data_IF_378945256731
#
_entry.id   IF_378945256731
#
_cell.length_a   1.000
_cell.length_b   1.000
_cell.length_c   1.000
_cell.angle_alpha   90.00
_cell.angle_beta   90.00
_cell.angle_gamma   90.00
#
_symmetry.space_group_name_H-M   'P 1'
#
loop_
_entity.id
_entity.type
_entity.pdbx_description
1 polymer ?
#
# COMPACT_ATOMS: atom_id res chain seq x y z
N UNK A 1 -6.27 24.42 -13.96
CA UNK A 1 -5.85 22.93 -14.54
C UNK A 1 -4.32 23.33 -14.97
N UNK A 2 -3.95 24.18 -15.45
CA UNK A 2 -2.19 24.59 -15.95
C UNK A 2 -1.51 24.40 -14.74
N UNK A 3 -1.48 24.81 -13.65
CA UNK A 3 -0.95 25.24 -12.35
C UNK A 3 -0.81 23.66 -11.66
N UNK A 4 -1.87 22.86 -11.59
CA UNK A 4 -2.03 21.24 -11.01
C UNK A 4 -0.87 20.51 -11.65
N UNK A 5 -0.40 20.70 -12.89
CA UNK A 5 0.39 19.83 -13.68
C UNK A 5 1.86 20.26 -13.15
N UNK A 6 2.26 21.06 -12.55
CA UNK A 6 3.09 21.70 -12.37
C UNK A 6 4.09 21.36 -10.76
N UNK A 7 5.32 21.21 -10.41
CA UNK A 7 5.81 21.31 -9.16
C UNK A 7 5.10 22.02 -8.45
N UNK A 8 5.17 22.00 -6.97
CA UNK A 8 5.34 20.25 -6.33
C UNK A 8 4.06 19.47 -6.47
N UNK A 9 2.54 20.21 -7.36
CA UNK A 9 1.77 19.89 -6.76
C UNK A 9 0.91 18.32 -7.19
N UNK A 10 1.96 18.02 -8.58
CA UNK A 10 2.18 16.36 -9.14
C UNK A 10 2.27 15.38 -7.77
N UNK A 11 3.58 16.01 -6.71
CA UNK A 11 3.85 14.97 -6.07
C UNK A 11 2.69 14.98 -4.73
N UNK A 12 2.69 15.90 -4.41
CA UNK A 12 1.63 16.03 -3.47
C UNK A 12 0.15 15.58 -3.81
N UNK A 13 -0.51 15.51 -5.01
CA UNK A 13 -1.67 14.61 -5.96
C UNK A 13 -1.19 13.74 -5.72
N UNK A 14 -0.45 12.94 -6.23
CA UNK A 14 0.07 11.74 -5.72
C UNK A 14 0.39 10.84 -4.56
N UNK A 15 0.92 11.78 -3.95
CA UNK A 15 1.04 11.61 -2.23
C UNK A 15 -0.53 10.99 -1.72
N UNK A 16 -1.38 12.13 -1.72
CA UNK A 16 -2.92 12.53 -1.74
C UNK A 16 -3.64 11.22 -1.86
N UNK A 17 -3.39 10.69 -3.10
CA UNK A 17 -3.96 9.81 -3.64
C UNK A 17 -3.91 8.21 -3.03
N UNK A 18 -2.37 8.31 -3.06
CA UNK A 18 -2.57 7.02 -2.06
C UNK A 18 -2.37 6.85 -0.68
N UNK A 19 -2.23 7.79 -0.47
CA UNK A 19 -2.69 8.16 1.21
C UNK A 19 -4.21 7.89 1.61
N UNK A 20 -5.14 8.39 0.77
CA UNK A 20 -6.15 7.81 0.76
C UNK A 20 -6.42 6.77 0.47
N UNK A 21 -5.96 5.83 -0.29
CA UNK A 21 -6.21 4.59 -0.28
C UNK A 21 -6.49 3.28 1.12
N UNK A 22 -5.67 4.25 2.22
CA UNK A 22 -5.27 3.66 3.54
C UNK A 22 -6.91 3.76 4.30
N UNK A 23 -6.98 4.74 4.77
CA UNK A 23 -8.47 4.77 5.46
C UNK A 23 -9.33 4.31 4.77
N UNK A 24 -9.82 4.41 3.19
CA UNK A 24 -10.89 3.50 2.28
C UNK A 24 -10.46 2.29 2.63
N UNK A 25 -9.42 1.95 2.43
CA UNK A 25 -9.16 0.40 2.18
C UNK A 25 -9.65 -0.22 3.55
N UNK A 26 -9.36 0.11 5.13
CA UNK A 26 -9.71 0.06 6.31
C UNK A 26 -11.51 -0.27 6.26
N UNK A 27 -11.73 1.19 6.05
CA UNK A 27 -13.38 1.42 5.62
C UNK A 27 -14.61 0.30 4.79
N UNK A 28 -13.30 0.06 3.78
CA UNK A 28 -14.27 -0.94 2.87
C UNK A 28 -14.16 -2.20 3.35
N UNK A 29 -12.62 -2.56 4.17
CA UNK A 29 -12.98 -4.07 4.88
C UNK A 29 -14.21 -4.41 5.65
N UNK A 30 -14.31 -3.34 6.74
CA UNK A 30 -15.15 -3.16 7.91
C UNK A 30 -16.72 -2.92 7.09
N UNK A 31 -16.62 -2.77 6.38
CA UNK A 31 -18.10 -2.09 5.44
C UNK A 31 -18.47 -3.64 4.83
N UNK A 32 -17.51 -4.44 4.12
CA UNK A 32 -17.51 -5.55 3.58
C UNK A 32 -17.80 -7.01 4.55
N UNK A 33 -17.10 -6.79 5.90
CA UNK A 33 -17.51 -8.06 6.83
C UNK A 33 -19.21 -7.79 7.48
N UNK A 34 -19.06 -6.11 7.41
CA UNK A 34 -20.81 -6.04 8.08
C UNK A 34 -22.18 -6.29 7.00
N UNK A 35 -21.66 -5.88 5.87
CA UNK A 35 -23.16 -5.69 4.95
C UNK A 35 -22.74 -7.47 3.85
N UNK A 36 -21.99 -8.01 3.81
CA UNK A 36 -22.04 -9.31 3.45
C UNK A 36 -22.38 -10.82 4.58
N UNK A 37 -22.14 -10.32 5.77
CA UNK A 37 -21.70 -11.29 7.03
C UNK A 37 -20.90 -12.40 6.62
N UNK A 38 -21.07 -13.45 7.51
CA UNK A 38 -19.79 -14.48 8.18
C UNK A 38 -20.09 -15.56 6.72
N UNK A 39 -21.03 -15.40 5.92
CA UNK A 39 -21.28 -16.76 5.02
C UNK A 39 -21.02 -15.78 3.61
N UNK A 40 -21.14 -14.61 3.26
CA UNK A 40 -20.64 -13.95 1.81
C UNK A 40 -19.36 -13.33 1.89
N UNK A 41 -18.79 -13.15 3.12
CA UNK A 41 -17.35 -11.94 2.69
C UNK A 41 -16.62 -13.12 1.94
N UNK A 42 -16.70 -14.49 2.33
CA UNK A 42 -14.96 -14.66 1.50
C UNK A 42 -15.72 -14.68 0.00
N UNK A 43 -17.00 -15.48 -0.46
CA UNK A 43 -17.01 -15.11 -1.41
C UNK A 43 -16.94 -13.16 -2.13
N UNK A 44 -17.13 -12.86 -1.59
CA UNK A 44 -16.81 -10.92 -1.59
C UNK A 44 -15.36 -10.75 -2.22
N UNK A 45 -14.82 -11.53 -1.08
CA UNK A 45 -12.84 -10.94 -0.64
C UNK A 45 -12.67 -11.99 -2.42
N UNK A 46 -12.77 -12.58 -2.72
CA UNK A 46 -12.26 -13.99 -3.37
C UNK A 46 -12.64 -13.39 -5.05
N UNK A 47 -14.08 -12.49 -4.86
CA UNK A 47 -14.11 -11.56 -6.01
C UNK A 47 -13.80 -10.49 -6.16
N UNK A 48 -13.07 -10.04 -4.98
CA UNK A 48 -12.44 -8.90 -4.61
C UNK A 48 -10.97 -8.85 -5.58
N UNK A 49 -10.55 -9.41 -5.21
CA UNK A 49 -8.92 -10.31 -5.65
C UNK A 49 -9.50 -10.75 -7.14
N UNK A 50 -10.33 -11.33 -7.55
CA UNK A 50 -10.59 -11.55 -8.98
C UNK A 50 -10.85 -10.18 -9.63
N UNK A 51 -11.61 -9.15 -9.36
CA UNK A 51 -11.37 -7.75 -10.14
C UNK A 51 -9.89 -7.06 -10.44
N UNK A 52 -9.54 -7.45 -8.97
CA UNK A 52 -8.12 -7.24 -8.98
C UNK A 52 -6.93 -8.01 -10.54
N UNK A 53 -7.24 -8.94 -10.45
CA UNK A 53 -7.17 -9.73 -11.83
C UNK A 53 -7.06 -9.32 -12.65
N UNK A 54 -8.42 -8.80 -13.43
CA UNK A 54 -9.53 -8.28 -14.11
C UNK A 54 -8.43 -6.84 -14.51
N UNK A 55 -8.47 -6.20 -12.90
CA UNK A 55 -7.22 -4.83 -13.52
C UNK A 55 -5.90 -4.42 -13.61
N UNK A 56 -5.18 -5.51 -13.47
CA UNK A 56 -4.21 -5.89 -13.93
C UNK A 56 -3.81 -5.97 -15.44
N UNK A 57 -4.82 -7.30 -15.82
CA UNK A 57 -4.49 -7.58 -17.11
C UNK A 57 -4.97 -6.22 -18.13
N UNK A 58 -5.90 -5.79 -17.60
CA UNK A 58 -6.82 -4.10 -18.76
C UNK A 58 -5.29 -3.16 -18.32
N UNK A 59 -4.48 -2.88 -17.25
CA UNK A 59 -3.25 -2.41 -17.55
C UNK A 59 -2.28 -2.70 -18.03
N UNK A 60 -2.01 -4.41 -18.27
CA UNK A 60 -1.05 -4.88 -19.37
C UNK A 60 -1.12 -4.77 -20.53
N UNK A 61 -2.35 -4.03 -20.91
CA UNK A 61 -3.26 -4.13 -22.74
C UNK A 61 -2.80 -2.49 -22.43
N UNK A 62 -2.86 -1.92 -21.42
CA UNK A 62 -2.51 -0.23 -21.58
C UNK A 62 -1.64 0.35 -22.45
N UNK A 63 -1.53 1.16 -23.28
CA UNK A 63 -0.72 2.32 -23.16
C UNK A 63 -0.13 3.27 -23.01
N UNK A 64 -0.80 3.97 -22.16
CA UNK A 64 -1.07 4.70 -21.04
C UNK A 64 -0.27 5.42 -19.60
N UNK A 65 0.45 5.12 -19.53
CA UNK A 65 1.89 4.65 -18.47
C UNK A 65 1.03 5.18 -17.30
N UNK A 66 0.41 6.24 -16.97
CA UNK A 66 -0.13 6.57 -15.54
C UNK A 66 -1.74 5.65 -15.58
N UNK A 67 -2.74 6.04 -16.85
CA UNK A 67 -3.54 4.70 -16.76
C UNK A 67 -3.20 3.30 -15.91
N UNK A 68 -2.13 2.46 -16.70
CA UNK A 68 -1.64 1.25 -16.46
C UNK A 68 -1.34 1.33 -14.90
N UNK A 69 -0.55 2.40 -14.35
CA UNK A 69 0.12 2.72 -12.99
C UNK A 69 -1.06 2.77 -12.09
N UNK A 70 -2.18 3.48 -12.58
CA UNK A 70 -3.32 3.23 -11.63
C UNK A 70 -4.26 2.13 -11.36
N UNK A 71 -4.42 1.56 -12.73
CA UNK A 71 -5.14 0.01 -12.67
C UNK A 71 -3.93 -1.16 -11.79
N UNK A 72 -2.64 -0.65 -11.88
CA UNK A 72 -1.38 -1.47 -10.99
C UNK A 72 -2.09 -1.25 -9.43
N UNK A 73 -1.88 -0.46 -9.65
CA UNK A 73 -2.51 -0.07 -7.35
C UNK A 73 -3.45 -0.49 -6.96
N UNK A 74 -4.69 -0.67 -8.21
CA UNK A 74 -5.38 -0.65 -7.59
C UNK A 74 -6.04 -2.34 -7.64
N UNK A 75 -5.31 -2.83 -8.56
CA UNK A 75 -5.08 -4.41 -9.00
C UNK A 75 -4.32 -4.90 -7.52
N UNK A 76 -3.27 -3.83 -7.02
CA UNK A 76 -2.57 -4.83 -5.85
C UNK A 76 -3.48 -4.52 -4.59
N UNK A 77 -4.10 -3.60 -4.98
CA UNK A 77 -4.57 -3.25 -3.35
C UNK A 77 -5.87 -4.22 -2.93
N UNK A 78 -6.16 -4.38 -4.30
CA UNK A 78 -7.78 -6.03 -4.70
C UNK A 78 -7.24 -7.18 -4.48
N UNK A 79 -5.91 -7.58 -4.81
CA UNK A 79 -5.49 -8.36 -4.68
C UNK A 79 -4.82 -8.85 -3.13
N UNK A 80 -4.35 -7.59 -2.55
CA UNK A 80 -4.00 -7.85 -1.03
C UNK A 80 -5.16 -7.88 -0.18
N UNK A 81 -6.05 -7.23 -0.65
CA UNK A 81 -7.57 -7.67 0.40
C UNK A 81 -8.10 -8.29 0.58
N UNK A 82 -8.37 -8.93 -0.88
CA UNK A 82 -9.40 -10.02 -1.58
C UNK A 82 -8.53 -10.93 -0.85
N UNK A 83 -7.42 -11.37 -1.39
CA UNK A 83 -7.07 -12.53 -1.67
C UNK A 83 -5.53 -13.16 -0.46
N UNK A 84 -4.81 -12.37 0.22
CA UNK A 84 -3.92 -12.16 1.11
C UNK A 84 -4.94 -11.74 2.69
N UNK A 85 -5.04 -10.71 2.57
CA UNK A 85 -5.81 -10.34 4.10
C UNK A 85 -6.50 -11.08 4.27
N UNK A 86 -8.08 -10.99 3.55
CA UNK A 86 -8.94 -12.26 4.01
C UNK A 86 -8.88 -13.78 3.66
N UNK A 87 -8.08 -14.17 3.17
CA UNK A 87 -7.22 -15.47 3.29
C UNK A 87 -6.87 -15.83 4.73
N UNK A 88 -6.25 -14.93 4.79
CA UNK A 88 -5.63 -14.97 6.75
C UNK A 88 -7.09 -14.60 7.76
N UNK A 89 -7.61 -13.63 7.43
CA UNK A 89 -9.20 -13.75 8.26
C UNK A 89 -9.73 -15.20 7.79
N UNK A 90 -9.76 -15.69 6.88
CA UNK A 90 -10.61 -17.09 6.70
C UNK A 90 -9.70 -18.38 7.84
N UNK A 91 -8.26 -18.21 6.85
CA UNK A 91 -8.19 -19.92 7.78
C UNK A 91 -8.01 -19.17 9.55
N UNK A 92 -7.77 -18.10 9.87
CA UNK A 92 -7.83 -17.51 11.50
C UNK A 92 -9.41 -17.79 11.75
N UNK A 93 -10.26 -17.68 11.34
CA UNK A 93 -11.65 -18.34 11.87
C UNK A 93 -12.11 -19.71 11.15
N UNK A 94 -11.50 -20.43 10.25
CA UNK A 94 -11.99 -21.78 10.35
C UNK A 94 -10.82 -22.49 11.40
N UNK A 95 -9.80 -22.44 11.97
CA UNK A 95 -9.03 -23.02 12.82
C UNK A 95 -9.05 -22.50 14.29
N UNK A 96 -10.20 -21.54 14.17
CA UNK A 96 -11.51 -20.44 15.45
C UNK A 96 -9.81 -19.75 16.60
N UNK A 97 -8.95 -19.22 15.80
CA UNK A 97 -7.91 -18.53 16.68
C UNK A 97 -8.10 -17.09 17.35
N UNK A 98 -7.70 -17.55 18.62
CA UNK A 98 -8.49 -16.33 19.24
C UNK A 98 -7.94 -14.64 19.13
N UNK A 99 -8.39 -14.00 19.14
CA UNK A 99 -7.70 -12.72 19.46
C UNK A 99 -6.77 -12.45 20.50
N UNK A 100 -6.18 -11.17 20.22
CA UNK A 100 -5.49 -10.63 21.63
C UNK A 100 -5.97 -9.98 22.41
N UNK A 101 -6.98 -9.70 23.68
CA UNK A 101 -7.42 -8.99 24.24
C UNK A 101 -6.82 -8.32 25.59
N UNK A 102 -6.63 -7.31 25.59
CA UNK A 102 -6.23 -6.63 26.49
C UNK A 102 -7.21 -5.12 27.41
N UNK A 103 -7.19 -5.37 28.37
CA UNK A 103 -8.42 -4.01 29.29
C UNK A 103 -9.80 -4.25 28.23
N UNK A 104 -9.75 -5.60 27.94
CA UNK A 104 -11.53 -5.44 27.45
C UNK A 104 -11.43 -5.38 25.79
N UNK A 105 -10.16 -4.68 25.29
CA UNK A 105 -10.49 -4.44 23.91
C UNK A 105 -9.75 -5.11 23.11
N UNK A 106 -10.07 -6.04 21.94
CA UNK A 106 -9.35 -6.23 21.03
C UNK A 106 -8.34 -5.75 20.58
N UNK A 107 -6.60 -5.88 20.71
CA UNK A 107 -5.80 -5.27 20.83
C UNK A 107 -5.38 -5.73 19.05
N UNK A 108 -5.50 -7.14 18.83
CA UNK A 108 -4.39 -7.61 18.05
C UNK A 108 -5.73 -8.91 17.18
N UNK A 109 -6.26 -8.98 16.22
CA UNK A 109 -7.13 -9.50 15.74
C UNK A 109 -6.44 -10.76 15.34
N UNK A 110 -7.08 -11.99 15.09
CA UNK A 110 -7.15 -13.14 14.96
C UNK A 110 -5.72 -13.41 13.68
N UNK A 111 -5.94 -12.39 12.57
CA UNK A 111 -5.50 -13.56 11.26
C UNK A 111 -4.39 -12.46 11.58
N UNK A 112 -4.13 -11.42 12.01
CA UNK A 112 -2.70 -11.12 12.61
C UNK A 112 -1.94 -11.91 12.97
N UNK A 113 -2.28 -12.66 13.80
CA UNK A 113 -1.53 -13.66 14.61
C UNK A 113 -1.20 -14.79 13.79
N UNK A 114 -1.65 -14.95 12.70
CA UNK A 114 -1.28 -15.93 11.76
C UNK A 114 -0.02 -15.26 10.28
N UNK A 115 -0.49 -13.57 10.04
CA UNK A 115 0.41 -13.70 8.80
C UNK A 115 1.85 -13.67 9.11
N UNK A 116 2.52 -13.53 10.34
CA UNK A 116 3.97 -13.44 10.61
C UNK A 116 4.30 -15.03 10.15
N UNK A 117 3.56 -16.16 9.94
CA UNK A 117 4.08 -17.71 9.60
C UNK A 117 4.68 -16.94 7.91
N UNK A 118 4.26 -15.93 7.55
CA UNK A 118 4.45 -15.98 6.07
C UNK A 118 5.67 -15.24 5.49
N UNK A 119 6.43 -15.38 7.04
CA UNK A 119 7.75 -14.07 6.93
C UNK A 119 8.81 -14.87 6.06
N UNK A 120 9.09 -16.26 5.83
CA UNK A 120 9.78 -17.42 4.83
C UNK A 120 9.59 -16.87 3.71
N UNK A 121 8.27 -16.67 3.46
CA UNK A 121 8.25 -16.21 1.72
C UNK A 121 8.43 -15.15 1.72
N UNK A 122 8.12 -13.77 2.30
CA UNK A 122 8.49 -12.38 1.81
C UNK A 122 9.66 -13.04 1.30
N UNK A 123 10.85 -13.46 2.81
CA UNK A 123 12.63 -13.06 2.31
C UNK A 123 12.46 -13.95 1.08
N UNK A 124 12.04 -14.73 0.94
CA UNK A 124 12.44 -15.38 -0.77
C UNK A 124 12.31 -14.20 -1.96
N UNK A 125 11.05 -13.90 -2.02
CA UNK A 125 10.52 -12.59 -2.67
C UNK A 125 11.68 -11.05 -2.63
N UNK A 126 12.20 -10.87 -1.11
CA UNK A 126 12.80 -9.80 -0.84
C UNK A 126 14.46 -10.14 -1.85
N UNK A 127 14.89 -11.62 -1.87
CA UNK A 127 15.94 -12.17 -1.50
C UNK A 127 15.93 -11.59 -3.69
N UNK A 128 15.02 -12.26 -4.13
CA UNK A 128 14.73 -12.12 -5.28
C UNK A 128 14.52 -10.84 -6.44
N UNK A 129 13.79 -10.14 -5.95
CA UNK A 129 13.92 -8.33 -6.09
C UNK A 129 14.84 -7.70 -5.80
N UNK A 130 16.11 -8.16 -4.96
CA UNK A 130 17.41 -7.67 -4.12
C UNK A 130 18.03 -7.56 -5.26
N UNK A 131 18.31 -9.09 -6.01
CA UNK A 131 19.45 -9.73 -6.83
C UNK A 131 18.86 -9.82 -8.12
N UNK A 132 17.90 -9.51 -8.13
CA UNK A 132 17.25 -9.13 -9.82
C UNK A 132 17.82 -7.77 -10.48
N UNK A 133 18.85 -7.70 -11.36
CA UNK A 133 19.11 -6.64 -12.25
C UNK A 133 18.42 -6.15 -13.14
N UNK A 134 17.07 -7.05 -13.30
CA UNK A 134 15.34 -6.31 -14.14
C UNK A 134 14.91 -5.89 -13.58
N UNK A 135 14.85 -5.67 -12.01
CA UNK A 135 13.98 -5.17 -11.49
C UNK A 135 13.50 -3.84 -11.40
N UNK A 136 12.35 -3.20 -11.63
CA UNK A 136 11.74 -1.76 -11.99
C UNK A 136 10.40 -1.42 -10.86
N UNK A 137 10.82 -1.52 -9.67
CA UNK A 137 10.23 -1.61 -8.33
C UNK A 137 11.50 -0.21 -7.89
N UNK A 138 10.68 1.12 -7.44
CA UNK A 138 12.05 2.11 -7.24
C UNK A 138 12.69 1.50 -6.36
N UNK A 139 11.65 0.58 -5.03
CA UNK A 139 12.09 0.51 -3.84
C UNK A 139 13.47 -0.02 -3.89
N UNK A 140 13.09 -1.24 -4.47
CA UNK A 140 14.59 -2.28 -4.74
C UNK A 140 15.70 -1.64 -5.30
N UNK A 141 15.45 -0.91 -5.91
CA UNK A 141 16.50 -0.20 -7.02
C UNK A 141 17.20 0.71 -6.00
N UNK A 142 16.40 1.40 -5.10
CA UNK A 142 17.46 2.14 -4.46
C UNK A 142 18.21 1.58 -2.93
N UNK A 143 17.44 0.40 -2.33
CA UNK A 143 18.46 -0.78 -1.72
C UNK A 143 19.49 -0.82 -2.86
N UNK A 144 19.73 -1.80 -3.51
CA UNK A 144 20.54 -2.04 -4.51
C UNK A 144 21.53 -0.84 -5.02
N UNK A 145 21.91 0.33 -5.06
CA UNK A 145 22.26 1.11 -4.78
C UNK A 145 23.03 1.64 -3.76
N UNK A 146 22.02 1.60 -2.45
CA UNK A 146 22.72 2.16 -1.16
C UNK A 146 23.47 0.93 -0.81
N UNK A 147 23.20 0.09 -1.16
CA UNK A 147 24.12 -1.29 -0.42
C UNK A 147 25.10 -1.49 -1.30
N UNK A 148 25.18 -0.96 -2.15
CA UNK A 148 26.67 -1.08 -3.60
C UNK A 148 26.68 -2.70 -4.18
N UNK A 149 25.49 -3.09 -3.71
CA UNK A 149 25.96 -4.50 -5.33
C UNK A 149 26.14 -4.74 -6.57
N UNK A 150 27.39 -4.41 -6.90
CA UNK A 150 27.70 -4.35 -7.94
C UNK A 150 27.77 -4.86 -8.82
N UNK A 151 27.70 -6.27 -8.60
CA UNK A 151 27.09 -7.76 -9.01
C UNK A 151 26.02 -7.74 -9.95
N UNK A 152 24.81 -6.85 -9.53
CA UNK A 152 23.98 -6.69 -9.82
C UNK A 152 23.65 -5.69 -11.27
N UNK A 153 23.71 -6.29 -11.95
CA UNK A 153 23.80 -5.38 -13.50
C UNK A 153 22.57 -5.07 -13.84
N UNK A 154 22.10 -3.51 -13.05
CA UNK A 154 20.83 -3.43 -13.52
C UNK A 154 20.49 -3.03 -14.62
N UNK A 155 19.52 -3.03 -15.49
CA UNK A 155 18.81 -2.83 -17.08
C UNK A 155 18.33 -1.83 -16.70
N UNK A 156 18.82 -0.89 -17.80
CA UNK A 156 18.43 -0.15 -18.55
C UNK A 156 16.69 -0.17 -18.52
N UNK A 157 16.02 0.60 -17.93
CA UNK A 157 14.53 0.34 -18.27
C UNK A 157 14.41 0.72 -19.60
N UNK A 158 13.31 -0.74 -20.20
CA UNK A 158 13.46 -0.86 -21.50
C UNK A 158 11.95 0.16 -21.56
N UNK A 159 11.49 0.21 -23.20
CA UNK A 159 10.77 1.14 -24.08
C UNK A 159 8.67 0.75 -23.22
N UNK A 160 9.12 -1.51 -23.79
CA UNK A 160 7.75 -1.86 -23.17
C UNK A 160 7.77 -2.41 -22.26
N UNK A 161 7.51 -1.23 -20.65
CA UNK A 161 7.19 -1.89 -19.19
C UNK A 161 6.18 -2.08 -19.49
N UNK A 162 5.72 -3.12 -18.15
CA UNK A 162 3.91 -3.59 -18.02
C UNK A 162 4.00 -3.05 -16.38
N UNK A 163 3.99 -1.78 -16.55
CA UNK A 163 3.85 -0.64 -15.61
C UNK A 163 2.55 -0.92 -14.31
N UNK A 164 1.56 -1.46 -15.17
CA UNK A 164 0.64 -2.08 -14.22
C UNK A 164 0.96 -2.83 -13.37
N UNK A 165 2.00 -4.16 -13.40
CA UNK A 165 2.25 -5.38 -12.82
C UNK A 165 3.76 -5.07 -12.25
N UNK A 166 4.35 -3.69 -12.57
CA UNK A 166 5.16 -3.32 -11.74
C UNK A 166 4.90 -2.58 -10.16
N UNK A 167 3.60 -2.30 -10.64
CA UNK A 167 2.93 -1.07 -9.47
C UNK A 167 2.19 -1.99 -8.25
N UNK A 168 1.50 -3.01 -9.23
CA UNK A 168 0.83 -3.98 -8.26
C UNK A 168 2.29 -4.93 -7.53
N UNK A 169 2.65 -5.52 -8.01
CA UNK A 169 3.84 -6.41 -7.36
C UNK A 169 4.47 -5.00 -5.97
N UNK A 170 4.95 -3.97 -6.97
CA UNK A 170 5.82 -2.70 -5.68
C UNK A 170 4.61 -2.63 -4.40
N UNK A 171 3.23 -3.02 -4.62
CA UNK A 171 2.26 -2.14 -3.59
C UNK A 171 2.39 -3.53 -2.64
N UNK A 172 1.82 -4.98 -3.26
CA UNK A 172 1.57 -5.55 -2.32
C UNK A 172 3.50 -6.26 -1.78
N UNK A 173 4.34 -6.38 -2.30
CA UNK A 173 5.46 -6.40 -1.85
C UNK A 173 5.75 -5.70 -0.52
N UNK A 174 5.58 -3.94 -0.59
CA UNK A 174 6.01 -2.92 0.40
C UNK A 174 4.78 -3.13 1.43
N UNK A 175 3.42 -3.20 1.39
CA UNK A 175 2.75 -3.60 2.34
C UNK A 175 2.86 -4.65 3.36
N UNK A 176 3.05 -6.00 2.58
CA UNK A 176 3.33 -7.04 3.00
C UNK A 176 4.56 -7.07 4.06
N UNK A 177 5.68 -6.18 3.50
CA UNK A 177 7.04 -5.64 4.73
C UNK A 177 6.62 -5.15 5.62
N UNK A 178 5.94 -4.00 5.52
CA UNK A 178 6.07 -3.06 6.59
C UNK A 178 4.51 -3.63 7.67
N UNK A 179 4.00 -4.52 7.11
CA UNK A 179 2.86 -5.57 7.86
C UNK A 179 3.46 -6.37 8.72
N UNK A 180 4.79 -6.99 8.57
CA UNK A 180 5.44 -8.01 9.23
C UNK A 180 5.93 -7.48 10.15
N UNK A 181 6.64 -6.55 9.55
CA UNK A 181 7.77 -5.21 10.90
C UNK A 181 6.72 -4.79 11.91
N UNK A 182 4.93 -3.91 11.43
CA UNK A 182 4.25 -3.77 12.93
C UNK A 182 4.33 -5.12 13.30
N UNK A 183 3.87 -6.16 12.96
CA UNK A 183 3.70 -7.25 13.33
C UNK A 183 4.05 -8.04 14.89
N UNK A 184 5.47 -8.27 14.16
CA UNK A 184 6.68 -8.29 14.88
C UNK A 184 7.10 -7.27 16.34
N UNK A 185 7.29 -6.26 15.67
CA UNK A 185 7.32 -4.96 16.85
C UNK A 185 6.10 -4.96 17.94
N UNK A 186 5.09 -5.41 17.55
CA UNK A 186 3.78 -5.45 18.31
C UNK A 186 3.52 -6.41 19.52
N UNK A 187 4.44 -7.54 19.09
CA UNK A 187 4.19 -8.79 19.63
C UNK A 187 5.24 -8.55 20.90
N UNK A 188 4.38 -9.48 21.96
CA UNK A 188 5.48 -9.08 23.08
C UNK A 188 5.91 -10.25 23.73
N UNK A 189 6.18 -11.48 22.75
CA UNK A 189 6.90 -12.44 23.37
C UNK A 189 8.44 -11.97 22.34
N UNK A 190 8.51 -10.92 21.43
CA UNK A 190 9.46 -10.40 20.61
C UNK A 190 10.13 -8.91 21.42
N UNK A 191 9.19 -7.92 21.08
CA UNK A 191 9.58 -6.74 21.43
C UNK A 191 8.18 -5.93 22.72
N UNK A 192 7.17 -6.42 21.64
CA UNK A 192 6.17 -5.08 22.33
C UNK A 192 5.66 -3.83 21.89
N UNK A 193 4.74 -3.88 21.50
CA UNK A 193 3.95 -2.17 21.38
C UNK A 193 4.14 -1.00 22.10
N UNK A 194 4.83 -1.05 23.36
CA UNK A 194 5.54 0.21 24.09
C UNK A 194 7.12 -0.32 24.41
N UNK A 195 7.58 -0.98 23.61
CA UNK A 195 9.05 -1.27 23.30
C UNK A 195 10.00 -0.46 22.65
N UNK A 196 11.69 -0.16 23.37
CA UNK A 196 12.15 0.73 22.88
C UNK A 196 11.94 0.81 20.88
N UNK A 197 12.39 -0.68 20.42
CA UNK A 197 12.31 -1.00 19.33
C UNK A 197 11.05 -0.37 18.54
N UNK A 198 9.74 0.04 19.03
CA UNK A 198 8.52 0.36 18.66
C UNK A 198 8.57 1.79 17.69
N UNK A 199 9.41 2.36 19.11
CA UNK A 199 9.41 3.66 19.01
C UNK A 199 10.37 4.15 17.70
N UNK A 200 11.42 3.58 17.80
CA UNK A 200 12.48 3.29 16.76
C UNK A 200 11.97 3.13 15.20
N UNK A 201 10.70 2.56 14.83
CA UNK A 201 10.50 1.84 14.29
C UNK A 201 9.25 3.00 13.41
N UNK A 202 8.50 3.98 14.77
CA UNK A 202 7.48 4.84 14.72
C UNK A 202 7.91 6.15 13.93
N UNK A 203 8.84 6.83 14.98
CA UNK A 203 9.87 8.11 14.53
C UNK A 203 10.51 7.89 13.28
N UNK A 204 11.86 6.71 13.40
CA UNK A 204 12.17 6.50 12.43
C UNK A 204 11.59 6.25 10.96
N UNK A 205 10.24 5.27 10.74
CA UNK A 205 9.06 5.69 9.72
C UNK A 205 8.73 7.05 9.48
N UNK A 206 8.75 8.15 10.53
CA UNK A 206 8.28 9.54 10.22
C UNK A 206 8.82 9.91 9.55
N UNK A 207 10.27 10.35 9.88
CA UNK A 207 11.61 10.93 9.46
C UNK A 207 11.58 10.50 7.90
N UNK A 208 11.68 9.00 7.77
CA UNK A 208 11.79 8.71 6.66
C UNK A 208 11.16 8.82 5.81
N UNK A 209 9.36 8.64 5.82
CA UNK A 209 8.58 9.16 4.97
C UNK A 209 8.41 10.72 4.76
N UNK A 210 9.14 11.81 5.76
CA UNK A 210 9.19 12.86 5.28
C UNK A 210 10.20 13.27 4.02
N UNK A 211 11.43 12.78 4.69
CA UNK A 211 12.57 12.61 3.21
C UNK A 211 12.37 11.93 1.93
N UNK A 212 11.01 11.17 1.99
CA UNK A 212 10.88 10.70 0.73
C UNK A 212 9.94 11.87 0.74
N UNK A 213 9.06 12.52 1.07
CA UNK A 213 7.71 13.11 0.71
C UNK A 213 8.39 14.34 0.04
N UNK A 214 9.87 14.99 0.59
CA UNK A 214 10.62 16.27 0.04
C UNK A 214 10.92 15.68 -1.33
N UNK A 215 11.36 14.48 -1.83
CA UNK A 215 12.19 13.99 -3.14
C UNK A 215 10.86 13.82 -4.19
N UNK A 216 9.38 13.21 -3.63
CA UNK A 216 8.54 13.44 -4.23
C UNK A 216 7.98 14.58 -4.48
N UNK A 217 7.78 15.66 -4.14
CA UNK A 217 7.11 16.92 -4.37
C UNK A 217 7.99 17.50 -5.89
N UNK A 218 9.45 17.19 -5.47
CA UNK A 218 10.03 17.12 -6.75
C UNK A 218 9.86 16.63 -8.26
N UNK A 219 9.52 15.74 -8.23
CA UNK A 219 8.99 14.19 -9.36
C UNK A 219 7.45 15.49 -10.46
N UNK A 220 7.82 15.20 -11.48
CA UNK A 220 7.13 15.57 -12.43
C UNK A 220 6.30 14.88 -13.49
N UNK A 221 6.06 13.47 -13.48
CA UNK A 221 5.31 12.64 -14.12
C UNK A 221 4.46 11.53 -13.34
N UNK A 222 3.22 11.76 -13.21
CA UNK A 222 2.37 11.03 -12.58
C UNK A 222 2.48 10.07 -12.37
N UNK A 223 2.56 8.78 -13.40
CA UNK A 223 3.16 7.83 -13.24
C UNK A 223 4.49 7.35 -12.13
N UNK A 224 5.66 7.96 -12.89
CA UNK A 224 6.06 8.13 -11.41
C UNK A 224 6.30 8.44 -9.93
N UNK A 225 5.36 9.39 -9.84
CA UNK A 225 5.01 10.36 -8.80
C UNK A 225 4.41 9.59 -7.92
N UNK A 226 3.22 8.87 -8.87
CA UNK A 226 2.56 7.30 -7.61
C UNK A 226 2.85 6.07 -7.27
N UNK A 227 4.20 6.26 -7.83
CA UNK A 227 4.67 4.53 -7.98
C UNK A 227 5.84 4.68 -6.82
N UNK A 228 6.59 6.21 -6.56
CA UNK A 228 7.16 6.86 -5.87
C UNK A 228 6.01 7.09 -4.19
N UNK A 229 5.10 7.53 -4.10
CA UNK A 229 3.94 7.86 -2.96
C UNK A 229 3.73 6.44 -2.24
N UNK A 230 4.03 5.13 -3.12
CA UNK A 230 3.91 3.96 -2.71
C UNK A 230 5.12 3.74 -1.71
N UNK A 231 6.12 3.35 -1.60
CA UNK A 231 6.46 3.31 -0.40
C UNK A 231 6.51 4.94 0.52
N UNK A 232 6.54 5.52 0.09
CA UNK A 232 6.05 6.92 0.99
C UNK A 232 5.16 7.11 1.81
N UNK A 233 3.82 6.39 1.63
CA UNK A 233 2.76 6.66 1.96
C UNK A 233 2.63 5.43 2.85
N UNK A 234 3.26 4.22 2.55
CA UNK A 234 2.81 2.79 3.51
C UNK A 234 3.97 2.92 4.21
N UNK A 235 5.37 3.33 4.38
CA UNK A 235 5.91 3.99 5.46
C UNK A 235 5.32 4.73 5.98
N UNK A 236 4.52 6.05 5.77
CA UNK A 236 4.34 6.73 6.62
C UNK A 236 2.94 6.40 7.39
N UNK A 237 2.17 5.40 7.04
CA UNK A 237 1.20 4.67 7.29
C UNK A 237 1.65 4.00 8.79
N UNK A 238 2.85 2.96 8.58
CA UNK A 238 3.24 2.34 9.71
C UNK A 238 3.08 3.26 10.90
N UNK A 239 4.03 4.70 10.70
CA UNK A 239 3.70 5.45 12.27
C UNK A 239 2.24 5.60 12.29
N UNK A 240 1.22 5.70 11.63
CA UNK A 240 -0.35 6.15 11.86
C UNK A 240 -0.83 5.07 12.67
N UNK A 241 -0.13 3.95 12.29
CA UNK A 241 -0.78 2.32 12.34
C UNK A 241 -0.44 2.33 14.07
N UNK A 242 0.95 2.80 14.39
CA UNK A 242 1.55 2.66 15.59
C UNK A 242 0.82 3.77 16.87
N UNK A 243 0.46 4.65 16.27
CA UNK A 243 -0.08 5.86 17.08
C UNK A 243 -1.82 5.59 17.18
N UNK A 244 -2.70 4.75 16.36
CA UNK A 244 -3.73 4.33 16.22
C UNK A 244 -3.11 3.02 17.76
N UNK A 245 -2.64 1.66 17.66
CA UNK A 245 -2.19 0.89 18.86
C UNK A 245 -2.13 1.95 19.89
N UNK A 246 -1.50 2.70 20.15
CA UNK A 246 -1.16 3.70 21.42
C UNK A 246 -2.43 4.36 21.89
N UNK A 247 -3.53 4.12 20.77
CA UNK A 247 -4.47 4.93 21.34
C UNK A 247 -4.82 6.87 21.36
N UNK A 248 -3.77 6.82 20.84
CA UNK A 248 -3.20 8.62 20.57
C UNK A 248 -4.31 9.89 19.76
N UNK A 249 -5.31 8.51 18.93
CA UNK A 249 -6.14 9.67 18.48
C UNK A 249 -7.32 8.27 18.21
N UNK A 250 -8.72 8.72 17.49
CA UNK A 250 -9.74 8.12 17.14
C UNK A 250 -9.56 7.88 15.44
N UNK A 251 -9.37 6.46 15.36
CA UNK A 251 -10.09 5.81 13.85
C UNK A 251 -11.16 6.33 13.21
N UNK A 252 -11.36 7.41 12.48
CA UNK A 252 -12.23 7.37 11.99
C UNK A 252 -12.42 6.34 10.69
N UNK A 253 -11.94 5.49 10.05
CA UNK A 253 -12.12 4.55 9.23
C UNK A 253 -12.70 3.22 9.68
N UNK A 254 -12.01 3.08 11.29
CA UNK A 254 -12.57 1.93 11.86
C UNK A 254 -14.35 2.13 12.70
N UNK A 255 -14.69 3.02 12.03
CA UNK A 255 -16.71 3.46 12.07
C UNK A 255 -17.05 4.18 11.03
N UNK A 256 -16.70 3.42 9.81
CA UNK A 256 -17.61 3.63 8.81
C UNK A 256 -18.44 4.15 8.75
N UNK A 257 -19.49 3.39 9.13
CA UNK A 257 -21.02 3.75 9.93
C UNK A 257 -21.68 5.24 10.69
N UNK A 258 -20.67 5.14 11.55
CA UNK A 258 -21.10 6.25 12.35
C UNK A 258 -20.31 7.66 12.08
N UNK A 259 -19.49 7.29 10.75
CA UNK A 259 -18.53 8.45 10.80
C UNK A 259 -18.33 8.75 8.87
N UNK A 260 -19.79 8.21 8.25
CA UNK A 260 -20.02 7.95 6.98
C UNK A 260 -19.71 9.61 6.36
N UNK A 261 -20.31 10.37 6.84
CA UNK A 261 -20.20 11.99 6.49
C UNK A 261 -18.47 12.00 5.92
N UNK A 262 -17.91 11.62 6.79
CA UNK A 262 -16.09 12.21 6.68
C UNK A 262 -15.75 10.90 5.48
N UNK A 263 -16.19 9.69 5.70
CA UNK A 263 -15.62 7.98 4.21
C UNK A 263 -15.64 8.86 3.34
N UNK A 264 -17.12 9.44 3.10
CA UNK A 264 -18.14 10.17 1.70
C UNK A 264 -17.00 11.25 0.86
N UNK A 265 -17.02 12.18 2.52
CA UNK A 265 -15.77 13.09 1.77
C UNK A 265 -14.69 13.12 1.16
N UNK A 266 -13.72 12.13 1.94
CA UNK A 266 -12.62 11.26 1.47
C UNK A 266 -12.44 10.49 0.34
N UNK A 267 -13.94 9.93 -0.11
CA UNK A 267 -13.96 9.04 -1.25
C UNK A 267 -14.14 10.37 -2.28
N UNK A 268 -15.07 11.17 -2.06
CA UNK A 268 -15.01 11.71 -2.55
C UNK A 268 -13.81 13.45 -3.38
N UNK A 269 -13.17 13.37 -2.55
CA UNK A 269 -11.87 14.13 -2.86
C UNK A 269 -11.07 12.91 -3.61
N UNK A 270 -10.89 11.80 -3.66
CA UNK A 270 -10.07 10.83 -3.60
C UNK A 270 -10.56 10.83 -5.14
N UNK A 271 -11.22 10.52 -5.71
CA UNK A 271 -12.31 10.34 -7.17
C UNK A 271 -11.87 11.93 -7.83
N UNK A 272 -12.18 12.58 -6.80
CA UNK A 272 -11.67 13.69 -7.81
C UNK A 272 -10.23 14.03 -8.40
N UNK A 273 -9.19 13.79 -6.92
CA UNK A 273 -8.13 13.59 -7.56
C UNK A 273 -7.41 12.69 -8.53
N UNK A 274 -7.92 11.69 -8.42
CA UNK A 274 -8.00 10.33 -9.52
C UNK A 274 -8.23 11.14 -10.88
N UNK A 275 -9.43 11.72 -10.97
CA UNK A 275 -9.75 12.69 -12.10
C UNK A 275 -8.68 13.39 -12.79
N UNK A 276 -8.80 14.04 -11.94
CA UNK A 276 -7.70 15.30 -11.95
C UNK A 276 -6.28 14.68 -13.10
N UNK A 277 -5.86 13.82 -12.36
CA UNK A 277 -4.29 13.04 -12.59
C UNK A 277 -4.40 12.39 -13.90
N UNK A 278 -5.88 12.04 -14.24
CA UNK A 278 -5.90 10.97 -15.48
C UNK A 278 -6.19 12.17 -17.09
N UNK A 279 -6.63 12.99 -16.08
CA UNK A 279 -6.98 14.47 -17.70
C UNK A 279 -5.57 15.21 -18.18
N UNK A 280 -4.43 14.97 -17.16
CA UNK A 280 -3.39 15.47 -17.91
C UNK A 280 -3.29 15.20 -19.28
N UNK A 281 -3.57 15.89 -19.57
CA UNK A 281 -2.67 16.55 -21.38
C UNK A 281 -1.97 16.90 -22.03
N UNK A 282 -0.53 16.65 -21.05
CA UNK A 282 0.99 17.08 -21.26
C UNK A 282 0.95 16.48 -22.70
N UNK A 283 0.61 17.55 -24.17
CA UNK A 283 0.94 17.37 -25.12
C UNK A 283 2.64 16.95 -25.12
N UNK A 284 2.93 16.09 -26.47
CA UNK A 284 4.15 15.56 -26.31
C UNK A 284 4.40 16.50 -27.38
N UNK A 285 5.51 17.36 -27.06
CA UNK A 285 6.65 18.35 -27.75
C UNK A 285 7.87 17.26 -27.87
N UNK A 286 6.94 16.40 -29.26
CA UNK A 286 7.98 15.34 -29.76
C UNK A 286 9.10 17.15 -30.26
N UNK A 287 10.29 16.57 -29.32
CA UNK A 287 11.33 17.51 -30.08
C UNK A 287 11.69 16.86 -31.55
N UNK A 288 11.71 17.15 -32.49
CA UNK A 288 11.99 16.91 -33.56
C UNK A 288 13.55 17.43 -33.70
#
# INVERSE_FOLDING_TARGET
MKVLNRKPFIGIISFLIVLLTMPLGHAAMILMEKMFGHEYVFKAALLLGLIGVVLLIAGLKTSKETKATFLGLFAGLFIWTGWIEFAYVFVAKRVAIQPIIENGEVVTKPEYLLMPSSIGFLAVLVLYFLFNGKTQCVFFRWWQRNMRLNFVKREKAGKSRPYALTTATEIIAILWFFYLVLLIVYDKGIFGDRHIATYIVAFGSLLWSLFLFIKLIRIQKYAYAIRYAIPTVIIFWTFIEILGRWNLFKEIWIEPLKYWIEIVLIFAVFVLLIFISLLDKRKKKVAS
#
